data_IF_223484846039
#
_entry.id   IF_223484846039
#
_cell.length_a   1.000
_cell.length_b   1.000
_cell.length_c   1.000
_cell.angle_alpha   90.00
_cell.angle_beta   90.00
_cell.angle_gamma   90.00
#
_symmetry.space_group_name_H-M   'P 1'
#
loop_
_entity.id
_entity.type
_entity.pdbx_description
1 polymer ?
#
# COMPACT_ATOMS: atom_id res chain seq x y z
N UNK A 1 -24.71 12.54 -42.50
CA UNK A 1 -24.32 11.96 -40.69
C UNK A 1 -25.42 10.64 -40.32
N UNK A 2 -24.55 9.81 -40.62
CA UNK A 2 -24.87 8.54 -39.90
C UNK A 2 -24.67 8.31 -38.63
N UNK A 3 -26.09 8.34 -37.54
CA UNK A 3 -25.93 8.03 -36.09
C UNK A 3 -25.63 7.07 -36.39
N UNK A 4 -24.14 6.66 -35.81
CA UNK A 4 -23.73 5.34 -35.45
C UNK A 4 -24.38 4.85 -34.17
N UNK A 5 -25.28 3.62 -34.38
CA UNK A 5 -25.46 3.18 -33.01
C UNK A 5 -24.74 2.92 -32.04
N UNK A 6 -25.22 3.63 -31.04
CA UNK A 6 -24.11 2.92 -29.18
C UNK A 6 -23.26 1.39 -29.90
N UNK A 7 -22.42 1.14 -29.64
CA UNK A 7 -22.04 0.03 -30.17
C UNK A 7 -22.58 -1.20 -29.19
N UNK A 8 -23.02 -2.07 -29.14
CA UNK A 8 -23.62 -2.49 -27.92
C UNK A 8 -22.49 -3.04 -27.10
N UNK A 9 -22.57 -2.80 -25.90
CA UNK A 9 -21.94 -3.39 -25.12
C UNK A 9 -22.12 -5.20 -25.18
N UNK A 10 -22.06 -5.80 -26.12
CA UNK A 10 -21.80 -7.53 -25.53
C UNK A 10 -21.10 -8.10 -24.53
N UNK A 11 -20.30 -7.34 -24.46
CA UNK A 11 -19.66 -8.12 -23.21
C UNK A 11 -19.58 -7.97 -21.77
N UNK A 12 -20.16 -6.62 -21.62
CA UNK A 12 -21.03 -5.64 -20.79
C UNK A 12 -22.10 -6.84 -20.28
N UNK A 13 -23.03 -6.92 -20.96
CA UNK A 13 -24.22 -7.79 -20.85
C UNK A 13 -24.03 -9.61 -20.75
N UNK A 14 -22.58 -9.37 -21.03
CA UNK A 14 -22.61 -11.30 -21.44
C UNK A 14 -22.06 -11.41 -19.97
N UNK A 15 -21.14 -10.27 -18.80
CA UNK A 15 -20.72 -10.21 -17.62
C UNK A 15 -22.01 -10.04 -16.94
N UNK A 16 -22.99 -9.61 -16.94
CA UNK A 16 -24.35 -9.28 -15.94
C UNK A 16 -25.49 -10.60 -16.58
N UNK A 17 -25.13 -10.94 -17.84
CA UNK A 17 -25.95 -12.17 -17.66
C UNK A 17 -25.71 -13.55 -16.73
N UNK A 18 -24.37 -13.66 -16.89
CA UNK A 18 -23.39 -14.71 -15.97
C UNK A 18 -22.93 -14.32 -14.57
N UNK A 19 -23.60 -13.01 -14.07
CA UNK A 19 -23.48 -13.10 -12.39
C UNK A 19 -22.32 -12.22 -12.20
N UNK A 20 -21.40 -12.09 -12.92
CA UNK A 20 -20.18 -11.70 -12.89
C UNK A 20 -20.17 -10.07 -12.47
N UNK A 21 -21.76 -9.44 -12.43
CA UNK A 21 -21.63 -7.91 -12.34
C UNK A 21 -23.43 -7.83 -12.04
N UNK A 22 -23.84 -6.90 -11.39
CA UNK A 22 -25.46 -6.69 -11.00
C UNK A 22 -26.05 -5.85 -12.14
N UNK A 23 -25.20 -4.86 -12.72
CA UNK A 23 -25.00 -4.29 -13.68
C UNK A 23 -24.35 -3.43 -14.38
N UNK A 24 -24.43 -2.62 -15.33
CA UNK A 24 -23.73 -2.17 -16.08
C UNK A 24 -23.08 -0.69 -15.38
N UNK A 25 -23.90 -0.21 -14.75
CA UNK A 25 -23.53 0.58 -13.77
C UNK A 25 -22.44 0.36 -12.94
N UNK A 26 -22.96 -0.45 -12.00
CA UNK A 26 -21.75 -0.67 -10.89
C UNK A 26 -20.61 -1.37 -11.46
N UNK A 27 -20.46 -2.29 -12.79
CA UNK A 27 -19.24 -2.76 -13.35
C UNK A 27 -18.52 -1.43 -13.96
N UNK A 28 -19.11 -0.40 -14.37
CA UNK A 28 -18.50 0.79 -14.79
C UNK A 28 -17.83 1.71 -13.48
N UNK A 29 -18.70 1.84 -12.34
CA UNK A 29 -18.14 2.59 -11.14
C UNK A 29 -16.72 1.54 -10.48
N UNK A 30 -17.26 0.19 -10.75
CA UNK A 30 -15.95 -0.40 -9.87
C UNK A 30 -14.80 -0.75 -10.54
N UNK A 31 -14.78 -0.88 -12.20
CA UNK A 31 -14.00 -1.00 -12.84
C UNK A 31 -12.85 -2.39 -12.52
N UNK A 32 -13.83 -3.48 -11.59
CA UNK A 32 -13.24 -4.53 -11.85
C UNK A 32 -14.34 -6.08 -11.67
N UNK A 33 -13.97 -7.18 -11.51
CA UNK A 33 -14.80 -7.85 -11.53
C UNK A 33 -14.23 -8.47 -9.46
N UNK A 34 -15.37 -8.65 -8.72
CA UNK A 34 -15.11 -9.07 -7.52
C UNK A 34 -15.09 -10.70 -7.22
N UNK A 35 -14.34 -11.30 -6.30
CA UNK A 35 -14.44 -12.36 -6.16
C UNK A 35 -15.52 -12.59 -5.01
N UNK A 36 -16.41 -13.22 -5.57
CA UNK A 36 -17.91 -13.36 -4.54
C UNK A 36 -17.58 -14.40 -2.96
N UNK A 37 -17.74 -13.77 -1.91
CA UNK A 37 -17.88 -13.69 -0.61
C UNK A 37 -17.61 -14.83 -0.27
N UNK A 38 -18.58 -15.59 -0.66
CA UNK A 38 -18.62 -17.65 -0.76
C UNK A 38 -17.53 -18.23 -2.26
N UNK A 39 -17.14 -17.47 -2.11
CA UNK A 39 -16.34 -18.32 -3.47
C UNK A 39 -15.28 -18.78 -2.49
N UNK A 40 -14.60 -19.99 -2.60
CA UNK A 40 -14.03 -21.01 -1.70
C UNK A 40 -12.67 -20.50 -2.51
N UNK A 41 -11.21 -20.05 -1.75
CA UNK A 41 -10.00 -19.84 -2.43
C UNK A 41 -8.81 -20.70 -1.44
N UNK A 42 -8.36 -21.57 -2.57
CA UNK A 42 -7.18 -22.42 -1.55
C UNK A 42 -6.06 -21.40 -1.15
N UNK A 43 -5.10 -21.38 -0.26
CA UNK A 43 -4.26 -20.45 -0.22
C UNK A 43 -3.07 -21.00 -1.73
N UNK A 44 -2.32 -19.79 -2.17
CA UNK A 44 -2.77 -18.47 -1.22
C UNK A 44 -3.82 -17.11 -1.76
N UNK A 45 -4.15 -17.80 -2.69
CA UNK A 45 -5.50 -16.80 -2.74
C UNK A 45 -6.41 -16.43 -1.41
N UNK A 46 -6.65 -16.84 -0.77
CA UNK A 46 -7.40 -16.89 0.44
C UNK A 46 -7.00 -15.84 1.53
N UNK A 47 -5.97 -15.27 1.34
CA UNK A 47 -5.01 -13.66 1.57
C UNK A 47 -5.78 -12.72 1.49
N UNK A 48 -5.93 -11.76 2.54
CA UNK A 48 -6.80 -10.20 2.36
C UNK A 48 -6.33 -9.46 1.73
N UNK A 49 -5.64 -9.92 0.27
CA UNK A 49 -4.86 -9.25 -0.47
C UNK A 49 -6.13 -8.37 -1.69
N UNK A 50 -6.52 -6.96 -1.65
CA UNK A 50 -7.36 -6.41 -2.83
C UNK A 50 -7.57 -6.99 -4.09
N UNK A 51 -5.43 -7.27 -4.77
CA UNK A 51 -5.36 -7.99 -5.69
C UNK A 51 -6.03 -9.45 -6.29
N UNK A 52 -6.41 -10.03 -4.87
CA UNK A 52 -6.77 -11.57 -4.83
C UNK A 52 -8.14 -10.97 -5.14
N UNK A 53 -8.71 -10.02 -4.40
CA UNK A 53 -9.47 -9.93 -4.14
C UNK A 53 -10.30 -9.54 -5.48
N UNK A 54 -10.31 -8.74 -5.89
CA UNK A 54 -10.26 -8.35 -7.61
C UNK A 54 -9.17 -8.46 -8.17
N UNK A 55 -9.53 -9.31 -8.66
CA UNK A 55 -8.08 -9.81 -10.02
C UNK A 55 -8.25 -9.29 -11.37
N UNK A 56 -8.80 -9.23 -11.88
CA UNK A 56 -9.43 -8.80 -13.10
C UNK A 56 -9.97 -7.15 -13.01
N UNK A 57 -9.58 -6.55 -13.56
CA UNK A 57 -9.69 -5.14 -14.15
C UNK A 57 -10.70 -5.11 -15.83
N UNK A 58 -11.42 -3.78 -15.34
CA UNK A 58 -12.82 -3.64 -16.45
C UNK A 58 -12.72 -2.49 -16.91
N UNK A 59 -12.38 -2.44 -17.80
CA UNK A 59 -12.39 -1.16 -18.79
C UNK A 59 -13.53 -1.28 -19.91
N UNK A 60 -13.83 -0.02 -18.91
CA UNK A 60 -15.74 0.63 -19.87
C UNK A 60 -15.53 1.21 -21.04
N UNK A 61 -16.10 0.79 -22.09
CA UNK A 61 -16.41 1.23 -23.51
C UNK A 61 -16.50 2.52 -23.36
N UNK A 62 -15.59 3.04 -24.38
CA UNK A 62 -15.81 3.96 -25.04
C UNK A 62 -15.66 4.90 -26.47
N UNK A 63 -16.37 5.30 -27.00
CA UNK A 63 -16.81 5.42 -28.51
C UNK A 63 -16.44 4.76 -29.46
N UNK A 64 -14.73 4.41 -29.75
CA UNK A 64 -14.23 3.73 -29.93
C UNK A 64 -13.56 2.46 -29.79
N UNK A 65 -13.82 2.36 -28.68
CA UNK A 65 -13.03 0.67 -28.14
C UNK A 65 -14.35 0.41 -27.31
N UNK A 66 -14.36 -1.24 -27.37
CA UNK A 66 -15.22 -2.14 -26.72
C UNK A 66 -14.25 -2.29 -25.19
N UNK A 67 -15.74 -2.35 -24.41
CA UNK A 67 -15.01 -3.29 -23.24
C UNK A 67 -13.89 -4.38 -22.96
N UNK A 68 -13.43 -3.99 -21.92
CA UNK A 68 -11.77 -4.66 -21.93
C UNK A 68 -11.65 -5.45 -20.87
N UNK A 69 -11.28 -6.57 -20.43
CA UNK A 69 -10.82 -7.60 -19.55
C UNK A 69 -9.49 -7.80 -19.40
N UNK A 70 -8.78 -7.14 -18.20
CA UNK A 70 -7.32 -8.00 -17.93
C UNK A 70 -6.82 -8.38 -16.93
N UNK A 71 -5.73 -8.80 -16.44
CA UNK A 71 -5.49 -9.55 -15.04
C UNK A 71 -4.62 -8.43 -14.56
N UNK A 72 -5.08 -7.68 -13.38
CA UNK A 72 -3.82 -6.35 -12.43
C UNK A 72 -2.61 -7.43 -12.16
N UNK A 73 -2.51 -8.63 -12.85
CA UNK A 73 -0.93 -9.17 -12.66
C UNK A 73 -1.11 -10.29 -13.39
N UNK A 74 -0.06 -10.66 -14.32
CA UNK A 74 -0.06 -11.99 -15.07
C UNK A 74 -0.71 -13.08 -14.28
N UNK A 75 0.22 -13.43 -13.27
CA UNK A 75 0.64 -14.65 -12.48
C UNK A 75 -0.57 -14.65 -11.94
N UNK A 76 -1.93 -13.68 -11.84
CA UNK A 76 -2.89 -13.85 -11.48
C UNK A 76 -3.71 -15.15 -12.71
N UNK A 77 -3.48 -15.46 -13.74
CA UNK A 77 -3.76 -16.58 -14.50
C UNK A 77 -3.99 -17.65 -13.87
N UNK A 78 -3.26 -18.20 -12.86
CA UNK A 78 -3.55 -19.63 -11.98
C UNK A 78 -4.67 -19.26 -10.99
N UNK A 79 -5.34 -17.93 -10.82
CA UNK A 79 -6.32 -17.40 -9.59
C UNK A 79 -7.72 -18.05 -10.38
N UNK A 80 -8.26 -18.77 -8.96
CA UNK A 80 -9.66 -19.70 -9.37
C UNK A 80 -10.90 -19.12 -10.00
N UNK A 81 -10.73 -17.80 -9.28
CA UNK A 81 -11.78 -17.13 -9.72
C UNK A 81 -11.50 -16.42 -11.32
N UNK A 82 -10.39 -16.03 -11.37
CA UNK A 82 -9.88 -15.91 -12.92
C UNK A 82 -10.38 -17.22 -14.06
N UNK A 83 -9.97 -18.18 -13.88
CA UNK A 83 -10.40 -19.93 -14.76
C UNK A 83 -11.79 -19.69 -14.37
N UNK A 84 -12.15 -19.10 -13.42
CA UNK A 84 -13.77 -19.46 -13.48
C UNK A 84 -14.55 -18.56 -14.15
N UNK A 85 -14.19 -17.41 -14.42
CA UNK A 85 -14.45 -16.34 -15.28
C UNK A 85 -14.44 -16.85 -17.06
N UNK A 86 -12.82 -16.88 -17.14
CA UNK A 86 -12.64 -17.33 -18.39
C UNK A 86 -13.67 -19.09 -19.17
N UNK A 87 -13.78 -19.62 -18.19
CA UNK A 87 -14.35 -20.72 -18.34
C UNK A 87 -15.58 -20.48 -18.70
N UNK A 88 -16.58 -19.47 -18.61
CA UNK A 88 -17.68 -19.19 -18.43
C UNK A 88 -18.06 -18.15 -19.56
N UNK A 89 -16.89 -17.22 -19.82
CA UNK A 89 -16.97 -16.20 -21.26
C UNK A 89 -16.57 -16.55 -22.41
N UNK A 90 -15.58 -18.14 -22.04
CA UNK A 90 -15.02 -19.33 -23.47
C UNK A 90 -13.90 -18.34 -24.15
N UNK A 91 -13.32 -17.23 -23.45
CA UNK A 91 -12.01 -16.81 -23.82
C UNK A 91 -10.96 -16.78 -22.75
N UNK A 92 -9.36 -16.26 -22.95
CA UNK A 92 -8.54 -15.97 -22.23
C UNK A 92 -9.04 -14.52 -21.90
N UNK A 93 -8.51 -13.93 -20.92
CA UNK A 93 -8.60 -12.68 -20.22
C UNK A 93 -6.75 -12.53 -20.52
N UNK A 94 -6.91 -11.03 -21.05
CA UNK A 94 -5.58 -10.55 -21.83
C UNK A 94 -4.76 -10.72 -20.26
N UNK A 95 -3.69 -10.87 -20.13
CA UNK A 95 -2.62 -11.07 -18.91
C UNK A 95 -2.05 -9.71 -18.28
N UNK A 96 -1.96 -8.76 -19.34
CA UNK A 96 -1.05 -7.51 -19.14
C UNK A 96 -2.31 -6.27 -19.08
N UNK A 97 -3.08 -7.09 -18.49
CA UNK A 97 -4.22 -5.77 -18.12
C UNK A 97 -5.05 -5.04 -19.51
N UNK A 98 -5.92 -4.34 -18.76
CA UNK A 98 -7.02 -3.76 -19.68
C UNK A 98 -6.96 -2.16 -19.80
N UNK A 99 -5.68 -1.27 -20.21
CA UNK A 99 -5.32 -0.04 -20.15
C UNK A 99 -6.77 0.85 -20.83
N UNK A 100 -7.04 1.54 -20.34
CA UNK A 100 -8.04 2.63 -20.69
C UNK A 100 -7.46 3.77 -21.97
N UNK A 101 -8.00 4.31 -22.63
CA UNK A 101 -7.71 5.09 -23.99
C UNK A 101 -6.43 6.03 -23.42
N UNK A 102 -6.41 6.57 -22.23
CA UNK A 102 -5.06 7.32 -21.42
C UNK A 102 -3.75 6.31 -21.20
N UNK A 103 -4.66 4.59 -21.54
CA UNK A 103 -3.01 4.14 -21.09
C UNK A 103 -3.05 3.95 -19.33
N UNK A 104 -4.34 4.41 -18.46
CA UNK A 104 -4.24 3.55 -17.38
C UNK A 104 -4.81 2.64 -16.97
N UNK A 105 -4.28 1.54 -16.44
CA UNK A 105 -4.22 0.72 -15.65
C UNK A 105 -4.30 0.52 -14.02
N UNK A 106 -4.59 -0.45 -13.33
CA UNK A 106 -5.12 -0.19 -12.24
C UNK A 106 -3.98 -1.50 -11.52
N UNK A 107 -3.46 -2.01 -12.50
CA UNK A 107 -2.47 -2.96 -12.40
C UNK A 107 -0.99 -2.64 -11.40
N UNK A 108 -0.49 -1.82 -11.75
CA UNK A 108 0.59 -1.02 -10.75
C UNK A 108 0.07 -0.54 -9.37
N UNK A 109 -1.45 -0.14 -9.26
CA UNK A 109 -1.79 0.02 -7.99
C UNK A 109 -2.28 -1.00 -7.21
N UNK A 110 -2.50 -2.34 -7.71
CA UNK A 110 -2.58 -3.51 -7.12
C UNK A 110 -1.64 -4.38 -6.61
N UNK A 111 -0.60 -4.15 -7.19
CA UNK A 111 0.88 -4.56 -6.41
C UNK A 111 0.98 -3.59 -5.19
N UNK A 112 0.79 -2.60 -4.87
CA UNK A 112 0.89 -2.05 -3.95
C UNK A 112 -0.35 -2.39 -3.37
N UNK A 113 -1.28 -2.76 -3.61
CA UNK A 113 -2.47 -3.19 -2.60
C UNK A 113 -1.73 -4.34 -1.97
N UNK A 114 -1.14 -5.38 -2.92
CA UNK A 114 -0.78 -6.40 -2.26
C UNK A 114 -0.09 -6.47 -1.02
N UNK A 115 1.17 -5.24 -1.41
CA UNK A 115 1.93 -5.73 -0.30
C UNK A 115 1.28 -4.81 0.93
N UNK A 116 0.79 -3.49 0.64
CA UNK A 116 0.37 -2.72 1.98
C UNK A 116 -1.08 -3.80 2.87
N UNK A 117 -1.67 -4.40 2.37
CA UNK A 117 -2.73 -5.30 2.89
C UNK A 117 -1.96 -6.23 3.89
N UNK A 118 -1.32 -6.83 2.83
CA UNK A 118 -0.42 -7.83 3.79
C UNK A 118 0.28 -7.26 5.70
N UNK A 119 0.41 -6.45 4.66
CA UNK A 119 1.93 -5.56 5.92
C UNK A 119 0.74 -4.84 6.76
N UNK A 120 -0.82 -4.51 6.90
CA UNK A 120 -1.85 -4.06 7.37
C UNK A 120 -2.40 -5.58 8.20
N UNK A 121 -2.64 -6.52 7.96
CA UNK A 121 -3.14 -7.60 8.26
C UNK A 121 -2.44 -8.30 9.11
N UNK A 122 -1.00 -7.71 9.81
CA UNK A 122 -0.08 -8.76 9.99
C UNK A 122 0.61 -9.95 9.56
N UNK A 123 0.36 -10.05 8.23
CA UNK A 123 0.42 -11.09 7.61
C UNK A 123 2.02 -10.84 6.51
N UNK A 124 3.16 -10.28 6.70
CA UNK A 124 4.26 -10.10 6.42
C UNK A 124 5.01 -11.15 5.98
N UNK A 125 5.18 -12.16 6.77
CA UNK A 125 5.99 -13.67 6.25
C UNK A 125 4.89 -13.96 4.94
N UNK A 126 3.24 -13.99 4.60
CA UNK A 126 3.08 -14.22 3.40
C UNK A 126 3.09 -13.59 1.92
N UNK A 127 3.43 -11.82 2.55
CA UNK A 127 3.56 -11.10 1.52
C UNK A 127 4.98 -11.68 1.23
N UNK A 128 6.13 -12.00 2.00
CA UNK A 128 7.40 -12.30 1.32
C UNK A 128 7.15 -13.65 0.43
N UNK A 129 6.45 -14.67 1.07
CA UNK A 129 6.28 -16.48 0.17
C UNK A 129 5.25 -15.58 -1.24
N UNK A 130 4.66 -14.77 -0.91
CA UNK A 130 3.96 -13.97 -2.47
C UNK A 130 4.80 -12.92 -2.88
N UNK A 131 5.69 -12.43 -2.70
CA UNK A 131 6.22 -11.19 -3.67
C UNK A 131 6.73 -11.44 -4.85
N UNK A 132 6.20 -12.52 -5.45
CA UNK A 132 6.48 -12.35 -6.78
C UNK A 132 5.36 -11.63 -7.62
N UNK A 133 4.08 -11.45 -7.05
CA UNK A 133 2.85 -10.94 -7.38
C UNK A 133 3.13 -8.88 -6.75
N UNK A 134 4.12 -8.57 -6.52
CA UNK A 134 3.85 -7.00 -5.99
C UNK A 134 5.97 -6.48 -6.95
N UNK A 135 5.94 -5.71 -6.19
CA UNK A 135 7.36 -5.28 -6.57
C UNK A 135 8.48 -4.83 -5.47
N UNK A 136 9.73 -4.77 -4.83
CA UNK A 136 10.57 -4.51 -3.66
C UNK A 136 10.03 -3.07 -2.95
N UNK A 137 10.06 -2.19 -4.35
CA UNK A 137 9.74 -0.66 -3.91
C UNK A 137 7.84 -0.60 -3.62
N UNK A 138 7.07 -1.86 -3.57
CA UNK A 138 5.94 -1.62 -3.03
C UNK A 138 6.57 -2.18 -1.59
N UNK A 139 7.04 -2.98 -1.57
CA UNK A 139 7.55 -3.89 -0.10
C UNK A 139 7.70 -2.88 0.97
N UNK A 140 8.64 -2.31 0.27
CA UNK A 140 9.38 -0.74 1.15
C UNK A 140 8.57 -0.44 1.60
N UNK A 141 7.35 0.73 0.47
CA UNK A 141 6.27 1.26 0.79
C UNK A 141 6.27 1.23 1.83
N UNK A 142 5.30 -0.19 1.63
CA UNK A 142 4.21 -1.12 2.69
C UNK A 142 5.24 -1.36 4.30
N UNK A 143 6.88 -0.76 4.15
CA UNK A 143 7.08 -0.94 5.58
C UNK A 143 7.14 0.21 5.72
N UNK A 144 7.26 1.21 5.33
CA UNK A 144 7.14 3.02 5.44
C UNK A 144 5.88 3.06 6.45
N UNK A 145 4.49 2.66 5.59
CA UNK A 145 3.33 2.40 6.02
C UNK A 145 2.99 1.61 7.37
N UNK A 146 3.49 0.63 7.56
CA UNK A 146 3.32 -0.32 8.96
C UNK A 146 3.36 -0.04 9.82
N UNK A 147 5.09 1.08 9.70
CA UNK A 147 5.44 1.43 10.77
C UNK A 147 4.87 2.99 10.76
N UNK A 148 3.85 3.60 10.00
CA UNK A 148 3.53 4.84 10.38
C UNK A 148 2.24 4.99 10.98
N UNK A 149 1.33 3.75 10.53
CA UNK A 149 -0.23 3.88 11.22
C UNK A 149 0.10 2.53 12.14
N UNK A 150 -1.04 3.16 12.63
CA UNK A 150 -1.55 1.88 13.96
C UNK A 150 -2.80 1.21 13.75
N UNK A 151 -3.34 -0.15 13.95
CA UNK A 151 -4.74 -0.31 14.14
C UNK A 151 -5.35 0.73 14.77
N UNK A 152 -6.87 0.96 14.74
CA UNK A 152 -7.74 1.61 15.45
C UNK A 152 -8.14 1.14 16.21
N UNK A 153 -7.76 -0.19 16.85
CA UNK A 153 -8.68 -0.86 17.87
C UNK A 153 -7.45 -1.19 18.77
N UNK A 154 -6.34 -1.14 18.05
CA UNK A 154 -4.64 -1.75 18.92
C UNK A 154 -4.26 -0.63 19.99
N UNK A 155 -4.67 -0.89 21.08
CA UNK A 155 -4.55 0.21 22.28
C UNK A 155 -2.65 0.28 22.75
N UNK A 156 -1.95 -0.46 22.08
CA UNK A 156 -0.54 -0.59 22.04
C UNK A 156 0.15 0.86 21.35
N UNK A 157 -0.76 1.10 19.97
CA UNK A 157 -0.37 2.32 19.05
C UNK A 157 1.29 2.45 19.01
N UNK A 158 1.72 0.83 18.33
CA UNK A 158 3.04 0.79 17.53
C UNK A 158 3.05 0.47 16.60
N UNK A 159 2.56 0.93 15.43
CA UNK A 159 2.26 0.57 14.03
C UNK A 159 1.49 -0.98 13.54
N UNK A 160 1.42 -1.07 12.07
CA UNK A 160 1.03 -2.27 11.86
C UNK A 160 2.17 -3.71 12.23
N UNK A 161 3.10 -3.12 12.38
CA UNK A 161 4.31 -4.32 12.38
C UNK A 161 5.32 -3.60 13.56
N UNK A 162 5.73 -4.49 14.05
CA UNK A 162 7.10 -4.05 15.20
C UNK A 162 8.19 -3.61 13.96
N UNK A 163 9.26 -2.70 14.75
CA UNK A 163 10.28 -2.03 14.41
C UNK A 163 11.47 -3.77 13.65
N UNK A 164 11.23 -4.83 14.48
CA UNK A 164 11.84 -6.12 14.23
C UNK A 164 11.66 -6.51 13.07
N UNK A 165 10.25 -6.86 12.87
CA UNK A 165 9.65 -7.27 11.70
C UNK A 165 9.76 -6.71 10.21
N UNK A 166 9.91 -4.94 10.12
CA UNK A 166 10.45 -4.13 9.43
C UNK A 166 11.60 -4.11 9.03
N UNK A 167 12.62 -4.41 9.72
CA UNK A 167 13.76 -5.03 9.66
C UNK A 167 14.15 -6.25 8.66
N UNK A 168 13.34 -7.11 9.10
CA UNK A 168 13.50 -8.62 8.66
C UNK A 168 13.14 -8.45 7.28
N UNK A 169 11.67 -7.93 7.37
CA UNK A 169 11.43 -7.60 5.67
C UNK A 169 12.33 -7.05 5.01
N UNK A 170 13.17 -6.04 5.61
CA UNK A 170 14.04 -4.96 4.28
C UNK A 170 15.37 -5.57 4.36
N UNK A 171 15.45 -6.34 4.91
CA UNK A 171 16.80 -7.77 4.84
C UNK A 171 16.43 -8.90 4.06
N UNK A 172 15.16 -9.33 4.04
CA UNK A 172 14.82 -10.68 2.84
C UNK A 172 14.64 -10.21 1.17
N UNK A 173 13.83 -8.62 1.07
CA UNK A 173 13.79 -8.39 0.08
C UNK A 173 15.12 -7.64 -0.59
N UNK A 174 16.55 -7.90 0.18
CA UNK A 174 17.70 -7.35 -0.35
C UNK A 174 17.88 -6.20 -0.51
N UNK A 175 17.52 -5.25 0.84
CA UNK A 175 17.44 -3.55 0.52
C UNK A 175 18.91 -3.33 1.69
N UNK A 176 19.50 -2.42 1.35
CA UNK A 176 20.98 -2.15 2.01
C UNK A 176 20.57 -1.11 3.19
N UNK A 177 21.24 -1.99 4.57
CA UNK A 177 21.19 -0.69 5.36
C UNK A 177 21.98 0.64 5.51
N UNK A 178 21.56 1.64 5.47
CA UNK A 178 22.20 2.50 5.04
C UNK A 178 23.08 3.18 6.75
N UNK A 179 24.58 3.10 6.06
CA UNK A 179 25.61 3.80 7.31
C UNK A 179 25.15 4.28 8.53
N UNK A 180 25.22 5.70 7.61
CA UNK A 180 24.90 6.99 8.17
C UNK A 180 22.97 7.58 8.57
N UNK A 181 22.39 6.58 9.93
CA UNK A 181 21.28 6.60 10.07
C UNK A 181 20.78 7.81 9.96
N UNK A 182 21.40 8.99 10.98
CA UNK A 182 21.23 10.59 11.25
C UNK A 182 20.93 11.12 9.63
N UNK A 183 21.63 10.88 8.34
CA UNK A 183 21.65 11.53 7.69
C UNK A 183 20.53 11.42 6.80
N UNK A 184 20.30 9.87 6.33
CA UNK A 184 18.50 9.34 6.15
C UNK A 184 17.34 10.04 6.71
N UNK A 185 17.48 10.22 8.14
CA UNK A 185 16.55 10.97 8.45
C UNK A 185 16.44 12.44 8.26
N UNK A 186 17.56 13.24 8.33
CA UNK A 186 17.56 14.43 8.00
C UNK A 186 16.96 14.82 6.27
N UNK A 187 17.35 13.76 5.21
CA UNK A 187 16.24 13.99 4.30
C UNK A 187 15.40 13.90 4.33
N UNK A 188 14.30 13.70 5.54
CA UNK A 188 13.01 13.89 5.39
C UNK A 188 12.72 15.27 5.50
N UNK A 189 11.46 16.07 5.12
CA UNK A 189 10.93 17.26 5.23
C UNK A 189 11.32 17.67 6.29
N UNK A 190 11.94 19.02 6.44
CA UNK A 190 12.22 19.60 7.64
C UNK A 190 10.65 19.47 8.63
N UNK A 191 10.79 19.22 10.03
CA UNK A 191 9.54 19.29 10.86
C UNK A 191 8.68 20.48 10.99
N UNK A 192 7.48 20.15 10.53
CA UNK A 192 6.50 21.33 10.62
C UNK A 192 5.71 21.44 11.38
N UNK A 193 4.93 22.46 12.27
CA UNK A 193 3.70 21.89 13.01
C UNK A 193 2.66 22.08 11.97
N UNK A 194 1.87 20.84 12.47
CA UNK A 194 0.78 21.31 11.36
C UNK A 194 -0.71 22.00 12.53
N UNK A 195 -0.95 22.78 13.18
CA UNK A 195 -2.19 23.27 13.73
C UNK A 195 -3.47 23.55 12.83
N UNK A 196 -4.00 22.27 13.17
CA UNK A 196 -6.13 22.26 13.04
C UNK A 196 -6.49 23.66 13.75
N UNK A 197 -7.53 24.32 13.13
CA UNK A 197 -8.68 24.75 14.06
C UNK A 197 -9.10 24.65 15.67
N UNK A 198 -9.26 23.28 15.60
CA UNK A 198 -9.93 22.46 16.54
C UNK A 198 -8.63 21.28 16.81
N UNK A 199 -8.37 21.43 17.61
CA UNK A 199 -7.27 19.77 18.25
C UNK A 199 -5.94 20.05 18.44
N UNK A 200 -5.38 19.07 19.07
CA UNK A 200 -3.70 19.28 19.43
C UNK A 200 -2.72 19.62 18.11
N UNK A 201 -1.78 20.10 18.61
CA UNK A 201 -0.66 20.37 17.33
C UNK A 201 -0.40 18.84 17.05
N UNK A 202 -0.03 19.05 15.67
CA UNK A 202 0.66 17.47 15.05
C UNK A 202 1.92 17.75 14.61
N UNK A 203 2.78 17.11 14.28
CA UNK A 203 4.32 17.03 13.78
C UNK A 203 4.22 15.83 12.71
N UNK A 204 3.41 16.04 11.58
CA UNK A 204 3.62 14.86 10.64
C UNK A 204 4.92 14.76 9.82
N UNK A 205 5.39 13.89 9.64
CA UNK A 205 6.53 12.94 8.97
C UNK A 205 6.35 13.33 7.35
N UNK A 206 7.02 13.96 6.88
CA UNK A 206 7.39 13.78 5.41
C UNK A 206 8.02 13.28 4.70
N UNK A 207 8.05 12.18 4.05
CA UNK A 207 9.35 11.94 3.68
C UNK A 207 9.87 12.34 2.02
N UNK A 208 9.69 13.60 1.85
CA UNK A 208 9.88 14.06 0.36
C UNK A 208 10.01 13.42 -1.11
N UNK A 209 11.14 13.91 -1.47
CA UNK A 209 11.43 12.85 -2.81
C UNK A 209 12.38 11.61 -2.50
N UNK A 210 12.44 11.38 -1.37
CA UNK A 210 13.05 10.12 -1.23
C UNK A 210 12.66 9.04 -2.01
N UNK A 211 13.70 8.11 -1.68
CA UNK A 211 13.59 6.79 -2.62
C UNK A 211 12.88 5.74 -1.59
N UNK A 212 12.06 4.74 -1.75
CA UNK A 212 11.66 3.83 -1.02
C UNK A 212 12.29 2.96 0.02
N UNK A 213 12.94 2.65 -0.14
CA UNK A 213 14.14 2.27 0.61
C UNK A 213 14.95 3.52 1.63
N UNK A 214 15.14 4.53 1.28
CA UNK A 214 15.40 5.34 2.11
C UNK A 214 14.80 6.38 3.21
N UNK A 215 13.04 5.83 2.91
CA UNK A 215 11.95 6.22 3.38
C UNK A 215 11.74 5.22 4.32
N UNK A 216 11.91 3.89 3.89
CA UNK A 216 11.62 2.36 5.20
C UNK A 216 12.82 2.85 6.09
N UNK A 217 14.01 2.80 5.76
CA UNK A 217 14.60 2.95 6.94
C UNK A 217 14.76 3.95 7.36
N UNK A 218 14.99 5.40 7.51
CA UNK A 218 14.52 6.52 7.70
C UNK A 218 13.29 6.33 8.96
N UNK A 219 11.94 5.53 8.11
CA UNK A 219 11.33 5.50 9.69
C UNK A 219 11.91 3.92 10.42
N UNK A 220 12.71 3.25 10.49
CA UNK A 220 13.20 2.33 10.65
C UNK A 220 13.68 3.23 12.44
N UNK A 221 15.09 3.63 11.75
CA UNK A 221 15.92 4.59 12.32
C UNK A 221 15.60 5.87 13.19
N UNK A 222 14.30 6.30 12.60
CA UNK A 222 13.90 7.34 13.29
C UNK A 222 12.79 7.16 14.86
N UNK A 223 12.08 6.10 14.62
CA UNK A 223 12.03 4.98 15.68
C UNK A 223 12.75 4.30 16.53
N UNK A 224 13.49 3.99 16.39
CA UNK A 224 14.79 3.26 17.06
C UNK A 224 15.82 4.44 17.68
N UNK A 225 15.40 5.24 17.02
CA UNK A 225 17.02 6.59 17.76
C UNK A 225 15.98 7.37 18.27
N UNK A 226 14.73 7.54 18.44
CA UNK A 226 13.95 8.34 19.69
C UNK A 226 13.34 9.35 18.54
N UNK A 227 13.23 9.89 16.99
CA UNK A 227 13.04 10.53 16.53
C UNK A 227 12.04 10.81 15.96
N UNK A 228 11.48 10.05 16.27
CA UNK A 228 9.93 9.94 15.99
C UNK A 228 9.16 8.63 17.04
N UNK A 229 7.66 9.44 17.26
CA UNK A 229 7.23 8.66 18.03
C UNK A 229 5.53 8.57 17.65
N UNK A 230 4.99 7.52 18.26
CA UNK A 230 3.28 7.80 17.95
C UNK A 230 2.79 8.81 19.24
N UNK A 231 1.44 9.20 18.35
CA UNK A 231 0.85 9.87 19.55
C UNK A 231 -0.27 9.31 19.86
N UNK A 232 -1.29 9.52 20.83
CA UNK A 232 -2.54 8.71 21.51
C UNK A 232 -3.17 7.99 20.20
N UNK A 233 -3.50 8.37 18.95
CA UNK A 233 -4.05 8.35 17.97
C UNK A 233 -3.71 6.90 16.50
N UNK A 234 -2.19 6.74 17.19
CA UNK A 234 -1.81 5.24 16.24
C UNK A 234 -1.05 6.19 15.63
N UNK A 235 -0.84 7.45 15.64
CA UNK A 235 0.05 8.36 14.27
C UNK A 235 1.66 8.83 14.48
N UNK A 236 2.47 8.05 13.92
CA UNK A 236 3.75 8.59 14.42
C UNK A 236 4.13 10.21 13.73
N UNK A 237 4.86 10.50 14.65
CA UNK A 237 5.34 12.09 14.35
C UNK A 237 6.69 12.20 14.61
N UNK A 238 6.90 13.75 14.40
CA UNK A 238 8.44 13.74 14.80
C UNK A 238 7.97 13.75 16.10
N UNK A 239 9.11 13.49 17.35
CA UNK A 239 9.68 13.37 18.64
C UNK A 239 10.28 15.04 18.91
N UNK A 240 9.86 15.59 19.78
CA UNK A 240 10.72 16.78 20.81
C UNK A 240 12.25 16.93 19.71
N UNK A 241 12.41 15.50 21.09
CA UNK A 241 14.35 14.83 20.81
C UNK A 241 14.34 15.46 19.26
N UNK A 242 13.72 14.93 18.50
CA UNK A 242 13.81 14.48 17.12
C UNK A 242 14.05 16.01 16.05
N UNK A 243 12.74 16.60 16.80
CA UNK A 243 13.03 18.35 16.08
C UNK A 243 14.31 18.93 16.36
N UNK A 244 14.67 18.78 17.85
CA UNK A 244 15.86 19.69 18.10
C UNK A 244 16.73 19.04 17.62
N UNK A 245 17.07 17.64 17.21
CA UNK A 245 18.14 17.13 16.83
C UNK A 245 18.11 17.15 15.26
N UNK A 246 17.20 17.42 14.68
CA UNK A 246 17.00 17.75 13.15
C UNK A 246 17.74 19.73 12.80
N UNK A 247 17.13 20.68 13.92
CA UNK A 247 17.33 21.86 14.30
C UNK A 247 19.04 21.98 14.36
N UNK A 248 19.66 20.81 15.42
CA UNK A 248 21.11 20.98 15.35
C UNK A 248 22.36 20.45 14.23
N UNK A 249 21.29 19.46 13.49
CA UNK A 249 22.10 19.49 12.02
C UNK A 249 23.27 18.33 12.55
N UNK A 250 24.17 18.61 11.71
CA UNK A 250 25.52 17.83 12.17
C UNK A 250 26.49 18.00 13.31
N UNK A 251 26.00 19.02 14.05
CA UNK A 251 26.97 19.49 14.95
C UNK A 251 26.86 18.63 16.85
N UNK A 252 28.07 17.88 16.64
CA UNK A 252 28.45 17.10 17.52
C UNK A 252 28.34 17.16 18.61
N UNK A 253 27.53 18.57 19.80
CA UNK A 253 27.24 18.40 20.39
C UNK A 253 25.70 18.11 20.84
N UNK A 254 25.25 17.90 20.47
CA UNK A 254 23.56 17.31 20.87
C UNK A 254 23.85 16.51 22.30
N UNK A 255 23.71 17.14 23.53
CA UNK A 255 23.56 16.12 24.87
C UNK A 255 22.76 16.30 25.34
N UNK A 256 21.72 15.10 25.17
CA UNK A 256 20.55 14.95 25.88
C UNK A 256 20.54 15.05 27.20
N UNK A 257 19.71 16.24 27.46
CA UNK A 257 19.49 16.74 28.69
C UNK A 257 18.98 15.70 29.54
N UNK A 258 19.46 15.18 30.19
CA UNK A 258 19.50 14.08 31.12
C UNK A 258 18.46 14.84 32.58
N UNK A 259 17.34 14.64 32.50
CA UNK A 259 16.42 14.69 33.69
C UNK A 259 16.76 14.23 35.13
N UNK A 260 17.63 14.40 35.26
CA UNK A 260 18.13 13.29 36.72
C UNK A 260 17.68 14.53 38.11
N UNK A 261 16.62 14.54 38.23
CA UNK A 261 15.89 14.87 39.49
C UNK A 261 16.60 14.07 40.50
N UNK A 262 17.74 14.58 40.98
CA UNK A 262 18.32 14.01 42.08
C UNK A 262 17.13 13.82 43.63
N UNK A 263 16.61 12.63 44.00
CA UNK A 263 16.25 12.94 45.31
C UNK A 263 16.62 12.17 46.29
N UNK A 264 17.03 13.46 47.14
CA UNK A 264 17.96 12.85 48.10
C UNK A 264 16.85 12.35 49.31
N UNK A 265 16.95 11.69 49.87
CA UNK A 265 16.67 11.00 51.56
C UNK A 265 17.44 11.83 52.93
#
# INVERSE_FOLDING_TARGET
>A
MTMDSPSTDTLGMALVEKGFAPNLAVLDINNSLSVPHDFEMPAPWNLPSRMFQFPIEVCCPDNEQPRKLGLRHPLLADHPYVRHVEAALGFEIARDGAPNRYRYSSAPLARWWHAVDLVSAGKWRDLLATQEFTEPACIMNAVTYGCRYSRHDDKRVAGYITIAEAREIMREIGATEPGERSAVIRSFSAPRVCRPEKGAEHWPINTGLQSTEDAAWGMIFGIEDGWFRYDRSGFLQWSELGRERYAAGESATYTQASGQTAFAF
#
